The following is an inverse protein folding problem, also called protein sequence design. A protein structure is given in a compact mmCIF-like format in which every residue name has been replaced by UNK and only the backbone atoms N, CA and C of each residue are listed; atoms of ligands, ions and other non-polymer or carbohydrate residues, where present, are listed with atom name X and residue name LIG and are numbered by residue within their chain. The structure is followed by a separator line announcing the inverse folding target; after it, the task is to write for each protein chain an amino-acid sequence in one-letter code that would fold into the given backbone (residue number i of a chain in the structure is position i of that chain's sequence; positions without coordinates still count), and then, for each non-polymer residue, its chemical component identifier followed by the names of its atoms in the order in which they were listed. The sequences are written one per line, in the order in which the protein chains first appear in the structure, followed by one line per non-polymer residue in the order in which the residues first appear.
data_IF_804395600945
#
_entry.id   IF_804395600945
#
_cell.length_a   1.000
_cell.length_b   1.000
_cell.length_c   1.000
_cell.angle_alpha   90.00
_cell.angle_beta   90.00
_cell.angle_gamma   90.00
#
_symmetry.space_group_name_H-M   'P 1'
#
loop_
_entity.id
_entity.type
_entity.pdbx_description
1 polymer ?
#
# COMPACT_ATOMS: atom_id res chain seq x y z
N UNK A 1 6.36 16.03 -3.24
CA UNK A 1 5.98 14.76 -2.49
C UNK A 1 6.77 13.79 -3.45
N UNK A 2 6.54 13.60 -4.61
CA UNK A 2 6.94 12.97 -5.70
C UNK A 2 8.73 13.24 -5.79
N UNK A 3 8.60 14.24 -5.73
CA UNK A 3 10.34 15.10 -6.73
C UNK A 3 11.77 14.73 -5.19
N UNK A 4 10.61 14.52 -4.20
CA UNK A 4 11.20 14.45 -2.75
C UNK A 4 11.30 13.13 -2.63
N UNK A 5 10.51 12.17 -2.74
CA UNK A 5 11.00 10.79 -2.69
C UNK A 5 11.85 10.04 -3.74
N UNK A 6 11.61 10.70 -4.96
CA UNK A 6 13.08 10.28 -6.05
C UNK A 6 14.43 10.73 -5.47
N UNK A 7 14.16 12.02 -5.28
CA UNK A 7 15.44 12.12 -4.44
C UNK A 7 15.70 11.48 -3.44
N UNK A 8 15.18 11.32 -2.48
CA UNK A 8 15.77 10.32 -1.35
C UNK A 8 15.71 9.22 -1.24
N UNK A 9 15.19 8.45 -2.22
CA UNK A 9 15.57 7.33 -2.66
C UNK A 9 16.39 6.87 -2.97
N UNK A 10 17.48 7.92 -3.22
CA UNK A 10 18.85 8.00 -3.18
C UNK A 10 19.45 6.93 -5.12
N UNK A 11 18.42 6.71 -5.65
CA UNK A 11 18.67 5.16 -6.53
C UNK A 11 19.18 3.98 -5.64
N UNK A 12 17.04 3.50 -5.45
CA UNK A 12 16.63 2.18 -5.59
C UNK A 12 17.98 1.48 -6.95
N UNK A 13 18.80 1.30 -7.14
CA UNK A 13 20.03 1.54 -7.60
C UNK A 13 19.05 0.61 -9.07
N UNK A 14 19.01 1.62 -10.25
CA UNK A 14 18.81 0.85 -11.48
C UNK A 14 17.03 0.37 -11.62
N UNK A 15 16.47 1.05 -10.22
CA UNK A 15 14.97 0.89 -10.46
C UNK A 15 14.06 1.71 -10.86
N UNK A 16 13.31 1.92 -11.75
CA UNK A 16 12.42 3.08 -12.59
C UNK A 16 10.70 3.42 -11.12
N UNK A 17 10.41 4.30 -10.49
CA UNK A 17 9.61 4.76 -9.84
C UNK A 17 8.63 5.34 -10.71
N UNK A 18 7.28 4.39 -10.50
CA UNK A 18 6.31 4.81 -11.06
C UNK A 18 4.79 5.00 -10.20
N UNK A 19 4.46 5.87 -10.75
CA UNK A 19 2.84 6.40 -9.50
C UNK A 19 1.99 5.32 -10.08
N UNK A 20 1.14 4.98 -8.89
CA UNK A 20 -0.21 4.49 -9.35
C UNK A 20 -1.14 4.57 -10.48
N UNK A 21 -1.54 4.38 -11.23
CA UNK A 21 -2.19 5.09 -12.47
C UNK A 21 -4.02 5.21 -11.68
N UNK A 22 -3.74 5.62 -10.63
CA UNK A 22 -5.34 5.35 -10.41
C UNK A 22 -5.33 6.80 -9.58
N UNK A 23 -6.28 7.56 -9.39
CA UNK A 23 -7.25 8.46 -8.89
C UNK A 23 -8.51 9.26 -8.76
N UNK A 24 -8.84 9.60 -7.93
CA UNK A 24 -10.44 9.44 -7.09
C UNK A 24 -11.14 10.28 -8.59
N UNK A 25 -10.62 10.88 -9.23
CA UNK A 25 -11.57 11.57 -10.11
C UNK A 25 -11.82 10.68 -11.50
N UNK A 26 -11.24 9.36 -11.73
CA UNK A 26 -11.15 8.41 -13.27
C UNK A 26 -12.39 8.17 -12.87
N UNK A 27 -13.61 8.37 -13.99
CA UNK A 27 -14.78 7.32 -14.17
C UNK A 27 -14.27 6.41 -14.47
N UNK A 28 -14.09 4.90 -13.56
CA UNK A 28 -13.84 3.61 -14.06
C UNK A 28 -14.53 3.03 -14.92
N UNK A 29 -14.78 2.63 -15.98
CA UNK A 29 -15.49 1.37 -16.85
C UNK A 29 -14.39 0.48 -16.76
N UNK A 30 -15.05 -0.61 -17.41
CA UNK A 30 -13.89 -2.20 -17.14
C UNK A 30 -13.44 -2.31 -18.23
N UNK A 31 -13.24 -1.04 -19.14
CA UNK A 31 -11.77 -1.33 -20.01
C UNK A 31 -10.72 -0.27 -19.38
N UNK A 32 -10.86 0.91 -18.73
CA UNK A 32 -10.10 1.48 -17.87
C UNK A 32 -9.53 0.31 -16.83
N UNK A 33 -10.33 -0.07 -15.88
CA UNK A 33 -9.55 -1.00 -15.10
C UNK A 33 -8.89 -2.03 -15.50
N UNK A 34 -9.40 -2.44 -16.38
CA UNK A 34 -8.23 -4.14 -17.51
C UNK A 34 -6.68 -3.04 -17.76
N UNK A 35 -7.20 -1.93 -18.06
CA UNK A 35 -5.91 -0.90 -18.61
C UNK A 35 -4.64 -0.25 -16.97
N UNK A 36 -5.50 -0.12 -16.36
CA UNK A 36 -5.23 -0.74 -14.94
C UNK A 36 -4.21 -1.46 -14.48
N UNK A 37 -4.32 -2.49 -14.29
CA UNK A 37 -3.60 -3.64 -14.05
C UNK A 37 -2.51 -3.73 -15.36
N UNK A 38 -2.96 -3.89 -16.77
CA UNK A 38 -1.98 -4.09 -17.38
C UNK A 38 -0.55 -3.28 -17.24
N UNK A 39 -0.57 -2.05 -17.13
CA UNK A 39 0.26 -1.22 -16.80
C UNK A 39 1.14 -1.17 -15.43
N UNK A 40 0.14 -1.82 -14.31
CA UNK A 40 0.70 -2.12 -13.01
C UNK A 40 2.07 -3.77 -13.26
N UNK A 41 1.28 -4.73 -14.41
CA UNK A 41 1.85 -5.74 -14.30
C UNK A 41 3.17 -5.39 -14.93
N UNK A 42 3.43 -4.65 -16.30
CA UNK A 42 4.27 -3.86 -16.97
C UNK A 42 5.42 -3.33 -16.08
N UNK A 43 5.01 -2.61 -14.97
CA UNK A 43 5.99 -1.68 -13.82
C UNK A 43 6.05 -2.89 -12.99
N UNK A 44 5.37 -3.92 -12.58
CA UNK A 44 6.38 -5.00 -12.00
C UNK A 44 7.56 -6.37 -12.77
N UNK A 45 6.89 -5.86 -14.06
CA UNK A 45 7.90 -6.85 -14.94
C UNK A 45 8.93 -6.42 -15.10
N UNK A 46 9.35 -5.11 -15.14
CA UNK A 46 10.65 -4.14 -15.51
C UNK A 46 11.25 -3.89 -13.69
N UNK A 47 10.67 -4.43 -13.33
CA UNK A 47 10.89 -4.65 -11.18
C UNK A 47 11.08 -3.05 -11.10
N UNK A 48 9.86 -2.20 -11.28
CA UNK A 48 9.71 -1.09 -11.36
C UNK A 48 8.93 -1.12 -9.20
N UNK A 49 9.49 0.35 -9.10
CA UNK A 49 9.23 0.85 -7.49
C UNK A 49 7.82 1.56 -7.93
N UNK A 50 6.77 1.19 -7.44
CA UNK A 50 5.20 1.69 -6.85
C UNK A 50 5.45 2.79 -6.03
N UNK A 51 4.96 3.90 -6.45
CA UNK A 51 4.76 4.62 -5.40
C UNK A 51 2.97 5.06 -5.31
N UNK A 52 2.40 4.70 -3.93
CA UNK A 52 1.13 4.51 -3.49
C UNK A 52 0.77 5.40 -2.26
N UNK A 53 -0.02 6.37 -2.45
CA UNK A 53 -0.65 7.10 -1.04
C UNK A 53 -1.75 6.40 -0.65
N UNK A 54 -1.64 6.14 0.56
CA UNK A 54 -2.52 5.13 1.68
C UNK A 54 -4.61 5.23 0.64
N UNK A 55 -4.33 6.61 0.75
CA UNK A 55 -5.42 6.96 0.15
C UNK A 55 -6.38 6.60 -1.16
N UNK A 56 -5.51 5.84 -1.73
CA UNK A 56 -5.53 5.78 -3.18
C UNK A 56 -5.74 3.74 -3.32
N UNK A 57 -5.17 3.46 -2.11
CA UNK A 57 -5.39 1.95 -1.82
C UNK A 57 -6.72 1.93 -1.43
N UNK A 58 -6.73 2.80 -0.13
CA UNK A 58 -8.46 3.12 0.41
C UNK A 58 -9.14 2.80 -0.59
N UNK A 59 -9.66 4.15 -1.83
CA UNK A 59 -10.08 4.55 -2.83
C UNK A 59 -10.28 3.02 -3.65
N UNK A 60 -9.56 2.67 -4.01
CA UNK A 60 -9.81 1.55 -5.20
C UNK A 60 -10.61 0.28 -4.07
N UNK A 61 -10.34 0.19 -2.85
CA UNK A 61 -10.92 -1.03 -1.88
C UNK A 61 -12.74 -0.57 -1.97
N UNK A 62 -12.78 0.63 -1.26
CA UNK A 62 -14.09 1.38 -1.40
C UNK A 62 -14.86 1.29 -3.23
N UNK A 63 -14.01 1.78 -4.00
CA UNK A 63 -15.04 1.57 -5.07
C UNK A 63 -14.92 0.26 -5.66
N UNK A 64 -14.27 -0.68 -5.52
CA UNK A 64 -14.75 -1.77 -5.67
C UNK A 64 -15.72 -2.89 -4.78
N UNK A 65 -16.08 -2.44 -3.57
CA UNK A 65 -17.30 -2.80 -2.63
C UNK A 65 -18.92 -1.73 -3.13
N UNK A 66 -18.47 -0.32 -3.43
CA UNK A 66 -19.07 0.10 -3.92
C UNK A 66 -20.00 -0.21 -5.58
N UNK A 67 -19.17 -0.84 -6.42
CA UNK A 67 -19.48 -1.19 -7.66
C UNK A 67 -19.88 -2.56 -7.34
N UNK A 68 -19.86 -3.69 -6.18
CA UNK A 68 -20.32 -4.93 -5.84
C UNK A 68 -21.54 -4.49 -6.08
N UNK A 69 -21.92 -3.85 -5.01
CA UNK A 69 -23.53 -3.35 -4.30
C UNK A 69 -24.35 -1.86 -5.86
N UNK A 70 -23.56 -1.97 -6.53
CA UNK A 70 -24.15 -0.94 -7.42
C UNK A 70 -24.62 -2.15 -8.75
N UNK A 71 -24.29 -3.46 -8.31
CA UNK A 71 -24.04 -4.41 -9.22
C UNK A 71 -23.57 -4.63 -10.52
N UNK A 72 -22.07 -3.71 -10.61
CA UNK A 72 -21.46 -3.67 -11.68
C UNK A 72 -20.19 -4.66 -11.79
N UNK A 73 -20.66 -5.75 -11.82
CA UNK A 73 -19.69 -6.87 -11.71
C UNK A 73 -18.42 -6.74 -12.24
N UNK A 74 -18.38 -6.60 -13.91
CA UNK A 74 -17.47 -6.58 -14.22
C UNK A 74 -16.34 -6.00 -13.99
N UNK A 75 -16.60 -4.40 -13.40
CA UNK A 75 -15.38 -3.33 -12.74
C UNK A 75 -15.23 -3.99 -11.70
N UNK A 76 -16.32 -4.45 -10.75
CA UNK A 76 -16.17 -4.31 -9.20
C UNK A 76 -14.79 -6.35 -9.05
N UNK A 77 -15.31 -7.13 -10.36
CA UNK A 77 -13.86 -7.93 -10.21
C UNK A 77 -12.76 -7.66 -10.65
N UNK A 78 -12.89 -6.94 -11.67
CA UNK A 78 -11.77 -6.59 -11.98
C UNK A 78 -10.86 -5.08 -11.27
N UNK A 79 -11.72 -4.59 -10.46
CA UNK A 79 -10.97 -3.74 -9.05
C UNK A 79 -10.36 -4.87 -8.24
N UNK A 80 -11.38 -5.75 -7.60
CA UNK A 80 -10.70 -6.82 -6.99
C UNK A 80 -9.40 -7.44 -6.91
N UNK A 81 -9.61 -7.72 -8.58
CA UNK A 81 -8.28 -8.72 -9.48
C UNK A 81 -7.12 -7.55 -9.07
N UNK A 82 -7.49 -6.37 -9.23
CA UNK A 82 -5.87 -5.73 -9.21
C UNK A 82 -5.59 -5.77 -7.86
N UNK A 83 -6.31 -5.46 -6.55
CA UNK A 83 -5.89 -5.99 -5.19
C UNK A 83 -5.63 -6.56 -4.73
N UNK A 84 -5.80 -8.04 -5.25
CA UNK A 84 -5.29 -9.35 -5.33
C UNK A 84 -4.29 -9.41 -5.68
N UNK A 85 -3.64 -9.17 -6.87
CA UNK A 85 -2.59 -8.67 -7.73
C UNK A 85 -1.22 -7.98 -6.88
N UNK A 86 -1.53 -6.55 -6.39
CA UNK A 86 -1.26 -6.45 -5.42
C UNK A 86 -0.52 -6.78 -3.89
N UNK A 87 -1.87 -7.32 -3.44
CA UNK A 87 -1.43 -8.21 -2.77
C UNK A 87 -0.40 -9.69 -2.39
N UNK A 88 -0.53 -10.50 -3.64
CA UNK A 88 0.56 -11.11 -4.02
C UNK A 88 1.86 -10.66 -4.34
N UNK A 89 1.76 -9.78 -4.88
CA UNK A 89 2.94 -9.54 -5.32
C UNK A 89 3.98 -8.59 -5.78
N UNK A 90 3.07 -7.50 -4.57
CA UNK A 90 3.96 -6.45 -3.94
C UNK A 90 4.53 -6.52 -2.65
N UNK A 91 5.47 -5.65 -2.11
CA UNK A 91 5.77 -5.70 -0.89
C UNK A 91 6.28 -3.99 -0.81
N UNK A 92 6.17 -3.66 0.62
CA UNK A 92 5.70 -2.50 0.82
C UNK A 92 7.73 -2.18 1.30
N UNK A 93 7.92 -1.28 1.07
CA UNK A 93 9.22 -0.72 1.50
C UNK A 93 9.17 0.13 2.62
N UNK A 94 10.16 -0.01 3.61
CA UNK A 94 10.24 1.03 4.72
C UNK A 94 11.66 1.44 4.60
N UNK A 95 11.80 2.69 4.53
CA UNK A 95 13.38 3.44 4.61
C UNK A 95 13.63 3.48 6.26
N UNK A 96 15.16 3.06 6.52
CA UNK A 96 15.83 3.09 7.80
C UNK A 96 14.37 2.91 8.95
N UNK A 97 14.81 1.28 8.40
CA UNK A 97 13.71 0.31 9.07
C UNK A 97 14.01 0.05 10.74
N UNK A 98 15.66 0.22 10.90
CA UNK A 98 16.08 0.39 12.08
C UNK A 98 15.66 1.13 12.88
N UNK A 99 15.51 2.63 12.53
CA UNK A 99 15.07 3.60 13.08
C UNK A 99 13.67 3.51 13.77
N UNK A 100 12.63 3.31 12.26
CA UNK A 100 11.58 3.32 12.39
C UNK A 100 10.99 2.30 13.29
N UNK A 101 11.28 0.97 13.42
CA UNK A 101 10.91 -0.17 14.02
C UNK A 101 11.75 -0.37 15.16
N UNK A 102 12.39 0.69 16.02
CA UNK A 102 13.16 0.73 17.32
C UNK A 102 12.37 1.01 18.03
N UNK A 103 12.63 0.06 19.34
CA UNK A 103 12.23 -0.17 20.83
C UNK A 103 11.92 0.99 21.40
N UNK A 104 12.71 2.31 21.08
CA UNK A 104 12.34 3.44 21.42
C UNK A 104 11.18 4.54 21.10
N UNK A 105 10.56 4.20 19.71
CA UNK A 105 9.47 4.63 19.20
C UNK A 105 7.99 3.94 19.54
N UNK A 106 8.22 2.80 20.21
CA UNK A 106 7.35 1.34 20.59
C UNK A 106 6.37 2.10 21.44
N UNK A 107 4.63 2.84 21.19
CA UNK A 107 3.63 2.75 22.02
C UNK A 107 3.33 1.59 22.96
N UNK A 108 3.93 1.30 24.53
CA UNK A 108 3.24 0.06 24.44
C UNK A 108 2.33 0.57 25.47
N UNK A 109 1.22 0.36 25.47
CA UNK A 109 -0.14 0.04 25.65
C UNK A 109 -0.57 -0.99 27.02
N UNK A 110 -0.32 -0.47 27.74
CA UNK A 110 -0.41 -2.01 29.09
C UNK A 110 -1.81 -2.20 29.01
N UNK A 111 -2.33 -2.98 28.29
CA UNK A 111 -3.50 -3.25 28.66
C UNK A 111 -3.93 -5.13 29.49
N UNK A 112 -5.19 -4.35 30.13
CA UNK A 112 -4.95 -5.49 31.52
C UNK A 112 -4.72 -4.18 32.69
N UNK A 113 -4.79 -5.09 34.22
CA UNK A 113 -4.57 -5.20 35.68
C UNK A 113 -3.08 -4.81 35.82
N UNK A 114 -2.89 -3.57 35.95
CA UNK A 114 -1.44 -3.29 36.80
C UNK A 114 -1.09 -4.44 37.39
N UNK A 115 0.20 -5.10 37.05
CA UNK A 115 1.01 -5.83 37.66
C UNK A 115 2.24 -5.68 38.06
N UNK A 116 2.98 -6.24 39.04
CA UNK A 116 4.45 -5.97 39.41
C UNK A 116 5.51 -6.46 38.13
N UNK A 117 6.09 -5.12 37.73
CA UNK A 117 7.11 -5.83 37.07
C UNK A 117 8.01 -7.09 36.89
N UNK A 118 8.35 -7.99 36.00
CA UNK A 118 9.09 -8.69 36.13
C UNK A 118 10.47 -8.63 36.11
N UNK A 119 10.91 -8.79 37.29
CA UNK A 119 12.20 -8.39 37.81
C UNK A 119 12.36 -7.40 39.27
N UNK A 120 10.79 -6.71 39.42
CA UNK A 120 10.65 -5.88 40.48
C UNK A 120 11.87 -6.62 41.77
N UNK A 121 12.93 -5.64 42.53
CA UNK A 121 13.05 -6.22 43.27
C UNK A 121 11.82 -6.52 44.73
N UNK A 122 12.02 -7.71 44.78
CA UNK A 122 10.86 -8.14 46.22
C UNK A 122 10.88 -7.10 47.38
N UNK A 123 9.59 -6.69 47.30
CA UNK A 123 9.76 -5.84 49.10
C UNK A 123 9.92 -6.48 50.24
#
# INVERSE_FOLDING_TARGET
MFQILVSKSGGIIGRRIYHLPFSRALKLGSMQTKEIILMCQKYMMNGGVLLVQPEQTLFLKLMALERMIARDFDVAHSLLKTLEFFREYSRDVVDKSDEKFSAKFKLVYTISDQQPVQLSPER
#
